data_IF_245454354405
#
_entry.id   IF_245454354405
#
_cell.length_a   1.000
_cell.length_b   1.000
_cell.length_c   1.000
_cell.angle_alpha   90.00
_cell.angle_beta   90.00
_cell.angle_gamma   90.00
#
_symmetry.space_group_name_H-M   'P 1'
#
loop_
_entity.id
_entity.type
_entity.pdbx_description
1 polymer ?
#
# COMPACT_ATOMS: atom_id res chain seq x y z
N UNK A 1 1.65 15.53 -18.38
CA UNK A 1 0.94 14.50 -18.17
C UNK A 1 2.40 13.05 -18.26
N UNK A 2 3.76 13.88 -18.21
CA UNK A 2 4.52 13.38 -18.31
C UNK A 2 5.65 13.78 -17.07
N UNK A 3 5.14 14.20 -16.36
CA UNK A 3 6.10 14.40 -14.87
C UNK A 3 5.67 13.87 -13.45
N UNK A 4 4.17 13.26 -13.77
CA UNK A 4 3.87 12.59 -12.38
C UNK A 4 4.19 11.18 -12.31
N UNK A 5 4.48 10.03 -13.45
CA UNK A 5 5.01 9.08 -13.89
C UNK A 5 6.56 8.75 -13.73
N UNK A 6 7.09 9.83 -13.26
CA UNK A 6 8.47 9.98 -13.21
C UNK A 6 8.62 9.68 -11.46
N UNK A 7 7.83 10.26 -10.78
CA UNK A 7 7.67 10.35 -9.36
C UNK A 7 7.82 8.48 -8.89
N UNK A 8 6.33 8.58 -9.36
CA UNK A 8 6.08 7.22 -8.71
C UNK A 8 7.39 6.19 -9.26
N UNK A 9 7.60 6.31 -9.95
CA UNK A 9 8.87 5.17 -10.29
C UNK A 9 10.10 4.87 -9.33
N UNK A 10 10.66 6.65 -9.17
CA UNK A 10 11.56 6.47 -7.61
C UNK A 10 11.31 6.17 -6.60
N UNK A 11 10.00 6.17 -6.04
CA UNK A 11 9.54 5.77 -5.09
C UNK A 11 9.38 4.40 -5.13
N UNK A 12 9.19 3.23 -5.85
CA UNK A 12 9.19 2.33 -5.47
C UNK A 12 10.40 1.68 -5.91
N UNK A 13 11.42 2.06 -6.35
CA UNK A 13 13.07 1.80 -6.64
C UNK A 13 13.21 1.45 -4.82
N UNK A 14 12.65 2.75 -4.13
CA UNK A 14 13.05 3.08 -3.06
C UNK A 14 12.41 2.13 -2.12
N UNK A 15 11.50 2.03 -2.06
CA UNK A 15 10.93 1.10 -1.43
C UNK A 15 11.55 -0.37 -1.33
N UNK A 16 11.27 -1.08 -2.40
CA UNK A 16 12.17 -1.87 -2.65
C UNK A 16 13.78 -2.18 -2.07
N UNK A 17 13.91 -1.46 -2.28
CA UNK A 17 15.61 -1.01 -1.35
C UNK A 17 15.69 -1.12 -0.08
N UNK A 18 14.67 -0.40 0.45
CA UNK A 18 14.38 -0.46 1.95
C UNK A 18 14.14 -1.60 2.21
N UNK A 19 12.93 -2.35 1.86
CA UNK A 19 12.39 -3.54 2.15
C UNK A 19 13.70 -4.71 2.31
N UNK A 20 14.86 -4.48 1.14
CA UNK A 20 15.12 -5.93 1.04
C UNK A 20 16.67 -5.23 1.88
N UNK A 21 16.67 -4.49 2.66
CA UNK A 21 17.92 -3.50 3.44
C UNK A 21 17.50 -3.91 4.45
N UNK A 22 16.19 -4.21 5.08
CA UNK A 22 15.64 -4.79 6.78
C UNK A 22 16.48 -5.42 6.87
N UNK A 23 16.66 -5.54 8.10
CA UNK A 23 17.11 -6.19 9.99
C UNK A 23 16.08 -7.02 10.62
N UNK A 24 15.09 -5.98 10.32
CA UNK A 24 13.79 -6.39 11.57
C UNK A 24 12.86 -6.16 10.28
N UNK A 25 11.67 -6.80 11.34
CA UNK A 25 9.97 -6.67 11.23
C UNK A 25 10.03 -5.24 11.34
N UNK A 26 10.43 -4.41 12.51
CA UNK A 26 9.71 -3.05 12.26
C UNK A 26 10.58 -1.95 10.89
N UNK A 27 11.65 -2.35 10.98
CA UNK A 27 12.21 -2.04 9.56
C UNK A 27 11.68 -1.91 8.46
N UNK A 28 11.46 -3.55 8.25
CA UNK A 28 10.31 -3.95 7.02
C UNK A 28 9.12 -2.85 6.81
N UNK A 29 8.50 -2.97 8.33
CA UNK A 29 7.37 -2.41 8.30
C UNK A 29 7.50 -1.03 7.59
N UNK A 30 8.72 -0.21 8.42
CA UNK A 30 8.64 1.32 8.13
C UNK A 30 9.04 1.31 6.40
N UNK A 31 9.54 0.45 5.87
CA UNK A 31 9.77 0.39 4.18
C UNK A 31 8.67 0.29 3.64
N UNK A 32 7.27 -0.55 4.13
CA UNK A 32 6.29 -0.65 3.75
C UNK A 32 5.26 0.36 3.49
N UNK A 33 5.67 1.50 4.78
CA UNK A 33 4.95 3.09 4.95
C UNK A 33 4.97 3.97 3.92
N UNK A 34 5.58 3.76 2.88
CA UNK A 34 6.47 4.08 1.54
C UNK A 34 5.23 4.41 1.03
N UNK A 35 4.18 3.48 0.72
CA UNK A 35 3.43 2.91 -0.09
C UNK A 35 3.33 3.31 -2.12
N UNK A 36 4.56 3.15 -2.25
CA UNK A 36 4.87 3.18 -3.78
C UNK A 36 4.64 2.44 -4.83
N UNK A 37 4.56 1.05 -3.75
CA UNK A 37 4.58 -0.27 -4.74
C UNK A 37 2.65 -0.48 -4.63
N UNK A 38 1.87 -0.12 -5.57
CA UNK A 38 0.81 0.70 -4.83
C UNK A 38 -0.52 -1.08 -4.86
N UNK A 39 -0.27 -1.65 -6.03
CA UNK A 39 -0.91 -3.09 -5.64
C UNK A 39 0.04 -4.25 -5.52
N UNK A 40 -0.05 -5.37 -3.96
CA UNK A 40 1.09 -5.94 -4.22
C UNK A 40 0.77 -6.64 -2.81
N UNK A 41 0.99 -8.07 -2.75
CA UNK A 41 1.13 -8.63 -1.36
C UNK A 41 1.96 -9.12 -1.11
N UNK A 42 2.57 -8.88 0.33
CA UNK A 42 4.23 -8.73 0.54
C UNK A 42 4.15 -10.12 2.12
N UNK A 43 4.83 -10.82 2.00
CA UNK A 43 5.37 -11.68 2.97
C UNK A 43 6.32 -11.35 3.80
N UNK A 44 6.91 -11.40 4.94
CA UNK A 44 8.01 -11.30 5.83
C UNK A 44 7.88 -12.55 6.50
N UNK A 45 9.12 -13.07 6.83
CA UNK A 45 9.66 -14.00 7.87
C UNK A 45 11.01 -14.01 7.72
N UNK A 46 11.27 -14.21 9.53
CA UNK A 46 12.82 -14.05 9.99
C UNK A 46 12.75 -15.02 10.51
N UNK A 47 14.76 -14.77 11.22
CA UNK A 47 15.13 -16.41 12.52
C UNK A 47 14.05 -15.88 13.82
N UNK A 48 13.64 -15.39 13.96
CA UNK A 48 13.09 -15.16 15.04
C UNK A 48 11.42 -15.37 15.00
N UNK A 49 11.61 -16.65 13.66
CA UNK A 49 9.99 -16.62 13.76
C UNK A 49 8.71 -16.03 13.65
N UNK A 50 8.81 -14.81 13.20
CA UNK A 50 8.03 -13.92 13.25
C UNK A 50 7.36 -14.21 11.49
N UNK A 51 6.03 -14.56 11.03
CA UNK A 51 5.75 -14.36 10.09
C UNK A 51 4.29 -13.34 9.87
N UNK A 52 4.69 -12.73 8.77
CA UNK A 52 3.63 -11.55 8.19
C UNK A 52 3.01 -11.78 6.95
N UNK A 53 1.72 -11.39 6.58
CA UNK A 53 0.94 -11.24 5.43
C UNK A 53 0.97 -9.60 5.08
N UNK A 54 1.07 -8.64 4.45
CA UNK A 54 0.35 -7.81 4.00
C UNK A 54 -0.46 -7.56 3.05
N UNK A 55 -1.52 -7.45 3.03
CA UNK A 55 -2.58 -7.02 2.02
C UNK A 55 -2.13 -5.51 1.90
N UNK A 56 -1.72 -4.92 0.61
CA UNK A 56 -1.43 -3.33 0.58
C UNK A 56 -2.11 -3.61 -0.97
N UNK A 57 -3.52 -3.00 -0.32
CA UNK A 57 -4.59 -2.61 -1.24
C UNK A 57 -4.87 -0.81 -0.86
N UNK A 58 -4.41 -0.28 -2.18
CA UNK A 58 -5.05 0.99 -2.37
C UNK A 58 -6.32 0.99 -2.47
N UNK A 59 -7.68 0.42 -1.73
CA UNK A 59 -8.53 0.81 -1.66
C UNK A 59 -9.16 2.44 -1.59
N UNK A 60 -9.88 2.90 -2.05
CA UNK A 60 -10.20 4.21 -2.08
C UNK A 60 -11.36 4.18 -0.78
N UNK A 61 -11.07 5.36 0.48
CA UNK A 61 -12.54 5.54 1.23
C UNK A 61 -13.72 5.70 0.62
N UNK A 62 -14.50 5.18 0.71
CA UNK A 62 -15.64 5.08 0.30
C UNK A 62 -16.96 5.66 0.87
N UNK A 63 -17.21 6.98 0.37
CA UNK A 63 -18.01 7.65 1.05
C UNK A 63 -19.78 7.13 1.06
N UNK A 64 -20.18 7.33 2.15
CA UNK A 64 -21.60 6.62 2.12
C UNK A 64 -22.77 7.14 1.70
N UNK A 65 -22.91 8.25 1.31
CA UNK A 65 -23.98 8.98 0.01
C UNK A 65 -23.96 8.36 -1.12
N UNK A 66 -23.09 6.96 -1.83
CA UNK A 66 -22.83 6.89 -2.93
C UNK A 66 -23.46 5.12 -2.96
N UNK A 67 -24.05 4.84 -3.92
CA UNK A 67 -24.38 3.55 -4.13
C UNK A 67 -22.91 2.62 -4.79
N UNK A 68 -22.33 2.10 -3.94
CA UNK A 68 -21.34 1.53 -4.63
C UNK A 68 -21.77 -0.03 -4.97
N UNK A 69 -22.60 -0.53 -5.21
CA UNK A 69 -23.03 -1.51 -5.61
C UNK A 69 -23.37 -1.11 -7.17
N UNK A 70 -23.51 -0.25 -8.15
CA UNK A 70 -23.61 0.56 -9.09
C UNK A 70 -22.17 1.03 -9.86
N UNK A 71 -22.36 1.50 -10.94
CA UNK A 71 -21.00 2.17 -11.52
C UNK A 71 -21.07 3.17 -11.08
N UNK A 72 -20.16 4.39 -10.48
CA UNK A 72 -20.24 5.53 -10.20
C UNK A 72 -19.45 6.03 -10.79
N UNK A 73 -19.70 7.52 -11.47
CA UNK A 73 -18.95 8.63 -12.30
C UNK A 73 -17.35 8.83 -11.84
N UNK A 74 -16.42 8.33 -12.48
CA UNK A 74 -15.31 8.90 -12.35
C UNK A 74 -15.36 10.27 -12.71
N UNK A 75 -15.67 10.96 -12.85
CA UNK A 75 -15.28 12.46 -12.47
C UNK A 75 -15.68 12.98 -12.00
N UNK A 76 -16.34 12.97 -11.17
CA UNK A 76 -17.00 12.82 -9.42
C UNK A 76 -16.29 13.01 -8.41
N UNK A 77 -15.51 11.77 -8.67
CA UNK A 77 -14.40 10.97 -7.60
C UNK A 77 -12.89 11.55 -7.64
N UNK A 78 -12.97 12.09 -8.31
CA UNK A 78 -11.08 12.77 -9.03
C UNK A 78 -11.30 14.07 -8.26
N UNK A 79 -12.86 14.92 -8.10
CA UNK A 79 -12.76 15.93 -7.31
C UNK A 79 -12.95 16.29 -5.84
N UNK A 80 -13.01 15.25 -5.30
CA UNK A 80 -13.06 14.70 -3.69
C UNK A 80 -11.78 14.34 -2.79
N UNK A 81 -11.00 14.17 -3.67
CA UNK A 81 -9.49 13.78 -3.20
C UNK A 81 -9.47 12.56 -2.98
N UNK A 82 -9.25 11.18 -3.65
CA UNK A 82 -9.12 10.10 -3.59
C UNK A 82 -8.41 9.87 -2.01
N UNK A 83 -8.81 9.43 -0.92
CA UNK A 83 -8.21 9.29 0.32
C UNK A 83 -8.04 7.63 0.53
N UNK A 84 -7.07 6.80 0.27
CA UNK A 84 -6.59 5.29 0.58
C UNK A 84 -7.01 5.10 1.94
N UNK A 85 -7.25 3.70 1.93
CA UNK A 85 -7.56 2.99 3.52
C UNK A 85 -5.93 3.25 3.95
N UNK A 86 -6.09 2.28 5.14
CA UNK A 86 -4.95 1.95 5.77
C UNK A 86 -4.55 0.35 5.40
N UNK A 87 -3.56 0.21 5.84
CA UNK A 87 -2.56 -1.10 5.44
C UNK A 87 -3.93 -2.36 6.00
N UNK A 88 -3.83 -3.31 5.12
CA UNK A 88 -4.37 -4.38 5.48
C UNK A 88 -3.31 -5.24 6.52
N UNK A 89 -2.84 -5.90 7.81
CA UNK A 89 -2.42 -6.27 7.92
C UNK A 89 -2.37 -7.52 8.98
N UNK A 90 -2.07 -8.27 8.33
CA UNK A 90 -2.39 -9.95 8.88
C UNK A 90 -1.13 -10.13 9.82
N UNK A 91 -0.72 -10.74 10.78
CA UNK A 91 0.64 -10.74 11.37
C UNK A 91 0.08 -12.51 12.16
N UNK A 92 0.72 -13.60 11.59
CA UNK A 92 0.26 -14.75 12.10
C UNK A 92 1.12 -15.06 12.88
N UNK A 93 1.35 -15.26 14.64
CA UNK A 93 2.32 -15.31 15.29
C UNK A 93 2.32 -16.69 15.46
N UNK A 94 3.38 -16.79 15.66
CA UNK A 94 3.38 -18.85 16.27
C UNK A 94 4.89 -18.79 17.26
#
# INVERSE_FOLDING_TARGET
MQSVLRHERIGQVEQWYRMNKSKSMEEWLEAMRIRSIVSFNAVYADKKKNILFLHNAASPVREESIDWTQPVDGQNLLSSGIKFGALGTIAIDH
#
